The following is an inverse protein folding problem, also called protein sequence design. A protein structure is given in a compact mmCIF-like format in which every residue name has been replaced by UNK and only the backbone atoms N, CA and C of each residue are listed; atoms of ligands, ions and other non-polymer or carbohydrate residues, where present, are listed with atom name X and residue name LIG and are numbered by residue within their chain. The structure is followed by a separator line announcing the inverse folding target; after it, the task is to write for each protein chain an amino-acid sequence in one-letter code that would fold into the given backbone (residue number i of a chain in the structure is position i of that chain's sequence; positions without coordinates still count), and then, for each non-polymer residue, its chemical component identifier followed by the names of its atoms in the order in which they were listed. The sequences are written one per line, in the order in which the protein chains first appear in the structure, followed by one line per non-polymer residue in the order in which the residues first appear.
data_IF_652317313812
#
_entry.id   IF_652317313812
#
_cell.length_a   1.000
_cell.length_b   1.000
_cell.length_c   1.000
_cell.angle_alpha   90.00
_cell.angle_beta   90.00
_cell.angle_gamma   90.00
#
_symmetry.space_group_name_H-M   'P 1'
#
loop_
_entity.id
_entity.type
_entity.pdbx_description
1 polymer ?
#
# COMPACT_ATOMS: atom_id res chain seq x y z
N UNK A 1 25.48 -3.83 7.00
CA UNK A 1 24.77 -3.15 5.53
C UNK A 1 23.86 -1.66 6.27
N UNK A 2 24.00 -0.58 5.35
CA UNK A 2 23.57 0.85 6.23
C UNK A 2 22.75 0.42 5.82
N UNK A 3 21.41 0.98 6.43
CA UNK A 3 20.21 0.82 6.10
C UNK A 3 19.53 1.75 4.67
N UNK A 4 18.58 1.05 4.07
CA UNK A 4 18.02 1.67 2.35
C UNK A 4 16.75 1.80 3.13
N UNK A 5 16.61 3.28 2.02
CA UNK A 5 15.41 4.00 1.83
C UNK A 5 14.30 2.74 1.49
N UNK A 6 13.05 3.43 1.64
CA UNK A 6 11.92 2.02 0.97
C UNK A 6 10.95 3.01 0.29
N UNK A 7 11.71 3.06 -0.80
CA UNK A 7 10.68 4.36 -1.39
C UNK A 7 9.46 3.66 -2.93
N UNK A 8 9.70 2.48 -3.07
CA UNK A 8 8.84 1.83 -4.35
C UNK A 8 8.96 0.29 -4.59
N UNK A 9 8.06 -0.32 -4.66
CA UNK A 9 8.10 -1.57 -5.55
C UNK A 9 8.69 -1.74 -6.94
N UNK A 10 8.64 -0.72 -7.61
CA UNK A 10 9.52 -1.06 -9.51
C UNK A 10 10.34 -1.60 -8.74
N UNK A 11 10.87 -2.72 -10.21
CA UNK A 11 11.93 -3.59 -10.20
C UNK A 11 12.50 -4.52 -8.72
N UNK A 12 10.90 -4.56 -8.12
CA UNK A 12 11.21 -5.44 -6.79
C UNK A 12 11.26 -7.17 -7.69
N UNK A 13 12.35 -8.20 -7.35
CA UNK A 13 12.43 -9.22 -7.25
C UNK A 13 11.14 -9.97 -6.54
N UNK A 14 10.61 -11.10 -7.11
CA UNK A 14 9.78 -12.37 -6.31
C UNK A 14 10.61 -13.05 -5.00
N UNK A 15 12.25 -13.19 -5.16
CA UNK A 15 12.67 -13.60 -3.87
C UNK A 15 12.81 -12.30 -3.13
N UNK A 16 12.84 -11.07 -3.35
CA UNK A 16 13.19 -9.56 -2.44
C UNK A 16 11.63 -9.46 -1.66
N UNK A 17 10.14 -10.44 -2.61
CA UNK A 17 9.11 -9.63 -2.04
C UNK A 17 9.21 -11.16 -1.01
N UNK A 18 9.86 -11.98 -0.70
CA UNK A 18 9.48 -13.66 -0.25
C UNK A 18 10.22 -13.23 0.75
N UNK A 19 11.19 -12.50 1.07
CA UNK A 19 12.13 -12.27 1.98
C UNK A 19 11.15 -11.34 3.09
N UNK A 20 10.55 -10.37 2.30
CA UNK A 20 9.69 -8.75 3.21
C UNK A 20 8.67 -9.82 4.04
N UNK A 21 8.33 -10.57 3.20
CA UNK A 21 7.00 -11.27 3.82
C UNK A 21 6.89 -12.28 4.99
N UNK A 22 8.39 -13.30 4.68
CA UNK A 22 9.00 -14.46 5.91
C UNK A 22 9.14 -13.53 6.79
N UNK A 23 9.93 -12.09 6.79
CA UNK A 23 10.17 -11.08 8.18
C UNK A 23 8.66 -10.41 8.71
N UNK A 24 8.02 -10.38 7.47
CA UNK A 24 6.28 -9.57 8.08
C UNK A 24 5.92 -10.86 9.26
N UNK A 25 6.28 -12.34 8.43
CA UNK A 25 5.62 -13.13 8.88
C UNK A 25 6.11 -13.63 10.53
N UNK A 26 7.36 -13.61 10.59
CA UNK A 26 8.37 -13.75 11.54
C UNK A 26 7.77 -12.24 12.80
N UNK A 27 7.51 -11.13 12.81
CA UNK A 27 6.67 -10.17 13.09
C UNK A 27 5.75 -10.52 13.74
N UNK A 28 4.67 -11.13 12.91
CA UNK A 28 3.45 -11.08 13.24
C UNK A 28 3.40 -12.52 14.66
N UNK A 29 4.49 -12.89 14.69
CA UNK A 29 4.23 -14.69 15.49
C UNK A 29 5.25 -13.88 16.28
N UNK A 30 5.77 -12.62 16.36
CA UNK A 30 6.89 -12.74 17.73
C UNK A 30 8.04 -13.40 17.49
N UNK A 31 8.63 -13.46 17.20
CA UNK A 31 9.49 -14.19 16.66
C UNK A 31 11.26 -13.64 16.31
N UNK A 32 10.68 -12.11 15.82
CA UNK A 32 11.15 -11.06 15.65
C UNK A 32 11.80 -10.13 16.60
N UNK A 33 11.66 -10.78 17.69
CA UNK A 33 11.77 -9.70 18.89
C UNK A 33 12.04 -7.96 18.45
N UNK A 34 13.12 -7.54 19.33
CA UNK A 34 12.92 -6.17 19.34
C UNK A 34 13.56 -5.41 18.40
N UNK A 35 14.04 -5.54 17.18
CA UNK A 35 14.77 -5.24 16.33
C UNK A 35 15.52 -3.77 16.21
N UNK A 36 14.59 -3.08 16.69
CA UNK A 36 14.06 -1.61 16.55
C UNK A 36 14.91 -0.82 18.30
N UNK A 37 15.29 -1.75 19.13
CA UNK A 37 15.73 -1.24 20.12
C UNK A 37 16.75 -0.14 20.15
N UNK A 38 16.72 0.58 20.57
CA UNK A 38 17.63 2.40 20.72
C UNK A 38 17.66 2.61 19.30
N UNK A 39 16.55 2.57 18.70
CA UNK A 39 16.59 3.70 17.50
C UNK A 39 15.42 4.69 17.04
N UNK A 40 15.29 5.64 16.67
CA UNK A 40 14.57 6.18 16.45
C UNK A 40 13.53 6.46 15.28
N UNK A 41 12.65 6.45 15.00
CA UNK A 41 11.67 6.22 13.96
C UNK A 41 11.00 7.80 14.43
N UNK A 42 10.58 8.56 13.36
CA UNK A 42 10.07 9.65 12.98
C UNK A 42 8.65 9.70 11.80
N UNK A 43 7.85 9.80 12.16
CA UNK A 43 6.61 9.78 11.38
C UNK A 43 6.24 11.22 10.84
N UNK A 44 6.50 11.63 9.97
CA UNK A 44 6.77 13.08 9.26
C UNK A 44 5.14 13.14 8.31
N UNK A 45 3.59 12.93 8.85
CA UNK A 45 2.63 12.75 8.07
C UNK A 45 2.23 14.74 7.56
N UNK A 46 2.36 14.76 6.25
CA UNK A 46 1.42 16.05 5.73
C UNK A 46 0.72 15.66 4.82
N UNK A 47 -0.14 14.58 4.84
CA UNK A 47 -1.51 14.37 4.50
C UNK A 47 -2.20 13.35 5.58
N UNK A 48 -3.11 14.05 5.86
CA UNK A 48 -4.15 13.09 6.54
C UNK A 48 -4.22 11.43 6.65
N UNK A 49 -3.64 10.27 7.69
CA UNK A 49 -3.95 8.87 7.12
C UNK A 49 -3.84 8.35 8.56
N UNK A 50 -5.11 8.35 9.09
CA UNK A 50 -5.16 7.74 10.40
C UNK A 50 -4.70 5.97 10.76
N UNK A 51 -4.95 5.38 9.46
CA UNK A 51 -4.83 3.94 9.44
C UNK A 51 -2.81 3.62 9.33
N UNK A 52 -2.59 4.87 7.97
CA UNK A 52 -1.31 4.43 8.19
C UNK A 52 -0.34 4.85 9.29
N UNK A 53 -0.54 6.07 9.88
CA UNK A 53 -0.28 6.88 10.69
C UNK A 53 -0.15 5.43 12.09
N UNK A 54 -1.04 5.37 12.36
CA UNK A 54 -1.59 4.43 14.01
C UNK A 54 -0.81 3.06 13.69
N UNK A 55 -1.00 2.66 12.43
CA UNK A 55 -0.16 1.24 12.15
C UNK A 55 1.58 1.15 12.05
N UNK A 56 1.94 2.37 11.59
CA UNK A 56 3.50 2.64 11.87
C UNK A 56 3.96 3.14 12.79
N UNK A 57 3.10 3.72 13.69
CA UNK A 57 3.67 4.10 15.18
C UNK A 57 3.50 2.50 15.84
N UNK A 58 2.39 1.89 16.09
CA UNK A 58 2.42 0.29 16.87
C UNK A 58 3.56 -0.47 15.97
N UNK A 59 4.13 -0.29 14.87
CA UNK A 59 4.73 -1.23 14.22
C UNK A 59 6.42 -0.81 15.19
N UNK A 60 6.93 0.53 14.92
CA UNK A 60 7.72 0.81 15.27
C UNK A 60 7.97 0.50 16.96
N UNK A 61 6.61 0.51 17.59
CA UNK A 61 7.15 0.65 19.00
C UNK A 61 7.31 -0.74 19.80
N UNK A 62 6.58 -1.26 18.65
CA UNK A 62 6.47 -3.36 19.04
C UNK A 62 7.22 -3.54 18.40
N UNK A 63 8.63 -3.29 17.50
CA UNK A 63 9.88 -3.17 16.91
C UNK A 63 11.03 -2.84 18.08
N UNK A 64 10.56 -2.51 19.35
CA UNK A 64 11.17 -1.07 20.26
C UNK A 64 11.64 -0.32 20.08
N UNK A 65 11.31 0.78 18.78
CA UNK A 65 12.09 1.83 18.78
C UNK A 65 11.24 2.97 19.66
N UNK A 66 11.87 4.34 20.03
CA UNK A 66 11.36 5.57 20.24
C UNK A 66 10.89 5.99 18.67
N UNK A 67 9.62 6.47 19.06
CA UNK A 67 8.67 7.11 18.12
C UNK A 67 8.42 8.76 17.92
N UNK A 68 8.82 9.84 17.37
CA UNK A 68 8.80 10.93 17.20
C UNK A 68 7.60 10.90 15.80
N UNK A 69 6.51 11.71 16.52
CA UNK A 69 5.26 11.72 15.18
C UNK A 69 5.28 13.48 15.08
N UNK A 70 5.29 13.89 13.72
CA UNK A 70 5.06 15.21 13.50
C UNK A 70 3.90 15.63 12.64
N UNK A 71 3.07 16.02 13.06
CA UNK A 71 1.75 16.19 11.87
C UNK A 71 1.51 17.59 11.50
N UNK A 72 0.78 18.14 10.72
CA UNK A 72 0.60 19.70 9.54
C UNK A 72 0.35 20.04 10.75
N UNK A 73 -0.69 19.55 11.77
CA UNK A 73 -0.94 20.41 12.98
C UNK A 73 0.12 20.86 13.77
N UNK A 74 -0.09 21.98 13.98
CA UNK A 74 0.67 22.12 15.21
C UNK A 74 2.20 22.21 14.89
N UNK A 75 3.13 22.02 14.14
CA UNK A 75 3.99 21.52 13.45
C UNK A 75 4.67 23.31 13.03
N UNK A 76 5.90 23.42 12.64
CA UNK A 76 6.52 24.37 12.14
C UNK A 76 5.97 24.34 10.55
N UNK A 77 5.68 23.44 9.94
CA UNK A 77 4.76 23.14 8.59
C UNK A 77 3.79 23.90 8.96
N UNK A 78 3.43 24.66 9.60
CA UNK A 78 2.20 25.40 9.09
C UNK A 78 2.82 26.77 9.09
N UNK A 79 3.92 27.34 9.25
CA UNK A 79 4.73 28.06 9.31
C UNK A 79 5.30 27.87 7.99
N UNK A 80 5.40 27.37 7.18
CA UNK A 80 6.21 27.22 5.89
C UNK A 80 7.13 26.67 6.04
N UNK A 81 7.58 25.97 6.64
CA UNK A 81 8.44 25.29 6.44
C UNK A 81 8.49 23.89 5.47
N UNK A 82 9.36 23.57 4.37
CA UNK A 82 9.62 23.12 3.73
C UNK A 82 9.87 21.37 3.97
N UNK A 83 9.28 20.46 3.54
CA UNK A 83 9.60 18.95 3.66
C UNK A 83 11.26 18.51 3.79
N UNK A 84 12.05 19.74 3.18
CA UNK A 84 13.51 19.71 2.82
C UNK A 84 14.32 19.85 4.68
N UNK A 85 13.76 20.92 4.79
CA UNK A 85 13.78 21.76 6.15
C UNK A 85 13.69 20.54 7.28
N UNK A 86 12.38 20.13 7.23
CA UNK A 86 11.85 19.21 8.46
C UNK A 86 12.53 18.17 8.29
N UNK A 87 12.78 17.38 7.04
CA UNK A 87 13.87 16.04 7.26
C UNK A 87 15.59 16.30 7.73
N UNK A 88 16.06 17.60 7.22
CA UNK A 88 17.16 17.67 7.49
C UNK A 88 17.13 18.07 9.29
N UNK A 89 15.87 18.65 9.91
CA UNK A 89 15.86 18.83 11.53
C UNK A 89 15.92 17.47 11.78
N UNK A 90 15.03 16.45 11.49
CA UNK A 90 15.24 15.09 11.85
C UNK A 90 16.33 14.18 12.18
N UNK A 91 16.91 14.79 10.76
CA UNK A 91 18.39 14.18 10.93
C UNK A 91 19.04 14.51 11.65
N UNK A 92 19.69 15.90 11.91
CA UNK A 92 20.26 16.09 13.05
C UNK A 92 19.85 16.18 14.34
N UNK A 93 18.37 15.71 14.35
CA UNK A 93 17.69 15.48 15.86
C UNK A 93 18.43 13.88 16.44
N UNK A 94 19.02 13.04 15.35
CA UNK A 94 19.48 11.40 15.02
C UNK A 94 18.17 10.26 14.78
N UNK A 95 17.27 10.80 14.19
CA UNK A 95 16.04 10.18 13.24
C UNK A 95 17.21 8.84 12.90
N UNK A 96 17.08 7.68 12.87
CA UNK A 96 17.26 6.72 12.18
C UNK A 96 16.47 5.86 11.10
N UNK A 97 15.46 6.20 10.88
CA UNK A 97 14.39 6.38 9.94
C UNK A 97 12.97 7.37 10.03
N UNK A 98 12.92 8.28 8.66
CA UNK A 98 11.64 8.71 8.69
C UNK A 98 10.87 8.64 7.70
N UNK A 99 9.76 8.11 8.41
CA UNK A 99 8.40 7.46 7.41
C UNK A 99 7.49 8.91 6.99
N UNK A 100 7.25 8.88 5.87
CA UNK A 100 7.08 10.06 5.22
C UNK A 100 5.58 9.64 4.50
N UNK A 101 4.98 10.61 4.31
CA UNK A 101 3.52 10.69 3.88
C UNK A 101 3.07 12.17 3.71
N UNK A 102 3.16 12.12 2.36
CA UNK A 102 3.15 13.76 1.54
C UNK A 102 1.99 13.92 0.26
N UNK A 103 1.34 14.40 0.07
CA UNK A 103 0.67 15.31 -0.92
C UNK A 103 1.33 15.35 -1.90
N UNK A 104 2.23 15.39 -2.19
CA UNK A 104 3.10 15.80 -3.87
C UNK A 104 3.95 14.39 -4.19
N UNK A 105 3.64 13.90 -5.50
CA UNK A 105 4.38 12.33 -5.60
C UNK A 105 5.92 13.10 -5.61
N UNK A 106 6.69 12.25 -5.69
CA UNK A 106 8.03 11.95 -5.59
C UNK A 106 8.39 12.62 -3.94
N UNK A 107 7.99 13.27 -3.16
CA UNK A 107 8.20 14.16 -1.98
C UNK A 107 9.30 12.80 -1.47
N UNK A 108 8.76 11.75 -0.70
CA UNK A 108 9.77 10.05 -0.31
C UNK A 108 11.35 10.37 -0.69
N UNK A 109 11.21 10.34 -2.34
CA UNK A 109 12.27 10.36 -3.26
C UNK A 109 13.32 11.59 -3.09
N UNK A 110 12.36 12.56 -3.02
CA UNK A 110 12.78 14.04 -2.86
C UNK A 110 13.77 14.14 -1.36
N UNK A 111 13.24 13.90 -0.54
CA UNK A 111 13.61 13.98 1.03
C UNK A 111 14.88 12.59 1.12
N UNK A 112 14.67 11.69 0.26
CA UNK A 112 15.71 10.82 0.75
C UNK A 112 17.05 11.14 0.24
N UNK A 113 17.17 12.29 -0.71
CA UNK A 113 18.49 12.54 -1.00
C UNK A 113 18.94 14.15 0.29
N UNK A 114 18.30 14.33 1.06
CA UNK A 114 18.84 15.04 2.06
C UNK A 114 18.89 14.85 3.51
N UNK A 115 18.75 13.36 3.96
CA UNK A 115 19.00 12.85 5.40
C UNK A 115 19.69 11.81 4.69
N UNK A 116 20.86 11.17 5.74
CA UNK A 116 21.37 9.64 6.54
C UNK A 116 20.27 8.92 6.84
N UNK A 117 19.28 9.33 7.67
CA UNK A 117 18.20 8.19 8.10
C UNK A 117 17.92 7.35 6.59
N UNK A 118 17.01 6.30 7.07
CA UNK A 118 16.21 5.42 5.87
C UNK A 118 14.88 6.38 5.93
N UNK A 119 14.84 6.71 4.77
CA UNK A 119 13.38 6.46 4.19
C UNK A 119 12.92 6.12 3.97
N UNK A 120 11.07 5.68 4.59
CA UNK A 120 10.25 4.85 3.95
C UNK A 120 9.00 5.59 3.94
N UNK A 121 8.27 5.31 2.73
CA UNK A 121 7.51 6.17 1.62
C UNK A 121 6.56 5.63 2.43
N UNK A 122 4.90 6.40 3.18
CA UNK A 122 3.77 5.74 3.76
C UNK A 122 3.09 6.46 2.19
N UNK A 123 2.89 7.06 1.79
CA UNK A 123 2.03 7.24 0.44
C UNK A 123 2.53 9.00 0.16
N UNK A 124 3.02 9.20 -1.25
CA UNK A 124 3.07 10.15 -2.22
C UNK A 124 2.22 10.35 -3.11
N UNK A 125 1.10 11.45 -2.97
CA UNK A 125 0.07 11.94 -4.17
C UNK A 125 -0.13 10.98 -4.77
N UNK A 126 -0.29 10.91 -6.05
CA UNK A 126 -0.36 9.60 -7.10
C UNK A 126 0.73 8.82 -7.46
N UNK A 127 2.09 8.80 -6.63
CA UNK A 127 3.04 8.07 -6.77
C UNK A 127 2.74 6.55 -6.17
N UNK A 128 3.52 6.30 -5.30
CA UNK A 128 3.33 5.30 -4.68
C UNK A 128 3.21 5.07 -3.20
N UNK A 129 2.85 3.92 -2.63
CA UNK A 129 2.66 3.41 -1.33
C UNK A 129 2.95 1.87 -0.93
N UNK A 130 4.27 1.65 -1.31
CA UNK A 130 5.33 0.52 -1.06
C UNK A 130 4.37 -0.22 -0.12
N UNK A 131 4.33 -0.13 1.28
CA UNK A 131 4.05 -0.76 2.44
C UNK A 131 2.47 -1.12 2.41
N UNK A 132 1.45 -0.75 1.53
CA UNK A 132 0.01 -0.71 1.34
C UNK A 132 0.69 -2.22 0.29
N UNK A 133 0.81 -2.29 -0.28
CA UNK A 133 1.20 -3.25 -1.67
C UNK A 133 1.78 -4.40 -0.84
N UNK A 134 3.18 -4.42 -0.20
CA UNK A 134 3.15 -5.58 0.88
C UNK A 134 2.56 -5.84 1.63
N UNK A 135 1.86 -5.05 2.42
CA UNK A 135 0.55 -5.99 3.30
C UNK A 135 -0.79 -6.31 2.65
N UNK A 136 -1.01 -5.86 1.17
CA UNK A 136 -2.01 -6.62 0.55
C UNK A 136 -1.25 -8.01 0.18
N UNK A 137 -0.44 -7.81 -0.63
CA UNK A 137 0.37 -9.52 -0.23
C UNK A 137 0.75 -10.19 0.62
N UNK A 138 0.91 -9.80 1.51
CA UNK A 138 0.87 -10.75 3.01
C UNK A 138 -0.59 -11.14 3.33
N UNK A 139 -1.76 -10.30 3.34
CA UNK A 139 -2.84 -11.10 3.75
C UNK A 139 -3.25 -11.79 2.20
N UNK A 140 -3.13 -11.46 1.29
CA UNK A 140 -3.41 -12.26 0.35
C UNK A 140 -2.85 -13.78 0.12
N UNK A 141 -1.45 -13.76 0.69
CA UNK A 141 -0.97 -14.75 0.96
C UNK A 141 -1.33 -15.85 1.88
N UNK A 142 -1.43 -15.32 2.96
CA UNK A 142 -2.02 -15.90 3.89
C UNK A 142 -3.52 -16.51 4.14
N UNK A 143 -4.24 -15.59 3.26
CA UNK A 143 -5.77 -16.28 2.88
C UNK A 143 -5.92 -17.76 1.93
N UNK A 144 -4.10 -17.58 0.89
CA UNK A 144 -4.38 -18.81 0.12
C UNK A 144 -3.09 -20.06 0.44
N UNK A 145 -2.52 -19.54 1.88
CA UNK A 145 -1.99 -20.77 2.37
C UNK A 145 -0.60 -20.79 2.13
N UNK A 146 0.08 -19.61 1.62
CA UNK A 146 1.73 -19.14 1.70
C UNK A 146 1.95 -18.26 0.10
N UNK A 147 2.83 -17.75 0.56
CA UNK A 147 3.95 -16.51 -1.51
C UNK A 147 3.50 -17.36 -2.30
N UNK A 148 4.10 -18.87 -2.30
CA UNK A 148 4.13 -19.18 -3.59
C UNK A 148 2.52 -19.92 -3.84
N UNK A 149 1.47 -19.77 -3.36
CA UNK A 149 0.08 -20.09 -3.77
C UNK A 149 -0.23 -18.81 -4.63
N UNK A 150 0.50 -17.26 -4.69
CA UNK A 150 -0.12 -16.27 -5.37
C UNK A 150 0.69 -16.73 -7.09
N UNK A 151 1.36 -17.74 -7.40
CA UNK A 151 1.33 -17.92 -9.05
C UNK A 151 0.33 -17.91 -9.54
N UNK A 152 0.12 -17.72 -11.04
CA UNK A 152 -0.78 -17.86 -11.88
C UNK A 152 -1.70 -17.58 -11.13
N UNK A 153 -2.27 -16.85 -9.89
CA UNK A 153 -3.73 -16.10 -9.71
C UNK A 153 -3.95 -15.29 -10.40
N UNK A 154 -5.33 -14.75 -10.92
CA UNK A 154 -5.64 -13.46 -11.49
C UNK A 154 -6.47 -12.82 -10.36
N UNK A 155 -5.77 -11.27 -10.54
CA UNK A 155 -6.43 -10.37 -10.03
C UNK A 155 -6.85 -9.11 -10.77
N UNK A 156 -8.27 -8.26 -10.58
CA UNK A 156 -8.98 -7.74 -11.46
C UNK A 156 -8.70 -6.44 -10.80
N UNK A 157 -7.87 -5.08 -10.44
CA UNK A 157 -7.81 -3.85 -9.86
C UNK A 157 -8.84 -3.33 -10.49
N UNK A 158 -9.80 -2.95 -9.55
CA UNK A 158 -11.13 -2.20 -10.48
C UNK A 158 -11.54 -0.81 -9.66
N UNK A 159 -11.40 0.40 -10.52
CA UNK A 159 -11.84 1.40 -10.18
C UNK A 159 -11.09 2.25 -10.72
N UNK A 160 -10.72 3.48 -9.47
CA UNK A 160 -10.20 4.47 -10.01
C UNK A 160 -8.33 4.70 -9.99
N UNK A 161 -8.42 3.67 -11.05
CA UNK A 161 -6.66 3.58 -10.93
C UNK A 161 -6.09 5.17 -11.30
N UNK A 162 -6.66 5.81 -12.02
CA UNK A 162 -5.83 7.20 -13.03
C UNK A 162 -5.38 7.92 -11.79
N UNK A 163 -6.15 8.03 -10.38
CA UNK A 163 -5.70 8.70 -9.04
C UNK A 163 -5.18 8.00 -7.69
N UNK A 164 -4.74 6.35 -8.26
CA UNK A 164 -4.28 5.78 -7.10
C UNK A 164 -3.15 5.43 -6.93
N UNK A 165 -2.50 6.14 -5.97
CA UNK A 165 -1.08 5.78 -5.71
C UNK A 165 -1.14 3.75 -5.10
N UNK A 166 -2.16 3.62 -4.88
CA UNK A 166 -1.86 2.17 -4.90
C UNK A 166 -2.59 1.08 -5.76
N UNK A 167 -2.58 1.74 -6.62
CA UNK A 167 -2.53 0.45 -8.17
C UNK A 167 -1.33 1.15 -8.92
N UNK A 168 -0.27 2.12 -8.74
CA UNK A 168 0.79 2.02 -9.00
C UNK A 168 1.94 1.29 -7.74
N UNK A 169 1.43 0.99 -7.23
CA UNK A 169 2.04 0.02 -5.98
C UNK A 169 2.00 -1.67 -6.02
N UNK A 170 0.68 -2.13 -6.06
CA UNK A 170 -0.02 -3.48 -6.08
C UNK A 170 0.25 -3.87 -7.80
N UNK A 171 0.13 -3.09 -9.02
CA UNK A 171 0.55 -3.99 -10.32
C UNK A 171 2.14 -4.29 -10.24
N UNK A 172 2.63 -3.26 -10.10
CA UNK A 172 4.65 -4.40 -10.08
C UNK A 172 4.54 -5.47 -8.84
N UNK A 173 3.98 -4.91 -7.74
CA UNK A 173 4.34 -6.06 -6.41
C UNK A 173 3.72 -7.32 -6.84
N UNK A 174 1.98 -7.22 -7.87
CA UNK A 174 1.29 -8.68 -7.80
C UNK A 174 1.86 -9.45 -9.11
N UNK A 175 2.68 -8.27 -9.90
CA UNK A 175 3.65 -8.88 -11.07
C UNK A 175 4.66 -9.79 -10.70
N UNK A 176 5.60 -8.98 -9.85
CA UNK A 176 6.63 -9.75 -9.24
C UNK A 176 6.14 -10.51 -8.42
N UNK A 177 5.24 -11.14 -7.72
CA UNK A 177 4.66 -12.17 -7.11
C UNK A 177 4.47 -13.49 -8.01
N UNK A 178 4.22 -13.14 -9.05
CA UNK A 178 4.07 -14.11 -10.24
C UNK A 178 2.61 -14.18 -10.24
N UNK A 179 1.16 -13.33 -10.23
CA UNK A 179 0.41 -12.93 -10.45
C UNK A 179 -0.15 -12.41 -11.97
N UNK A 180 -1.06 -13.03 -12.59
CA UNK A 180 -1.97 -12.07 -14.01
C UNK A 180 -2.71 -10.90 -13.35
N UNK A 181 -2.24 -9.54 -13.86
CA UNK A 181 -3.41 -8.72 -13.45
C UNK A 181 -3.93 -8.24 -14.50
N UNK A 182 -5.41 -8.10 -14.12
CA UNK A 182 -5.53 -6.87 -14.96
C UNK A 182 -6.38 -5.80 -14.54
N UNK A 183 -7.28 -4.49 -15.38
CA UNK A 183 -7.41 -3.57 -15.04
C UNK A 183 -8.65 -3.20 -15.29
N UNK A 184 -10.03 -2.81 -14.33
CA UNK A 184 -11.21 -2.95 -14.79
C UNK A 184 -11.44 -0.87 -14.33
N UNK A 185 -11.86 -0.74 -14.98
CA UNK A 185 -11.80 1.09 -14.94
C UNK A 185 -12.69 1.28 -16.22
N UNK A 186 -13.57 2.52 -15.89
CA UNK A 186 -13.67 3.82 -17.34
C UNK A 186 -12.75 4.10 -17.94
N UNK A 187 -12.59 4.21 -19.15
CA UNK A 187 -11.54 5.09 -19.87
C UNK A 187 -10.94 6.22 -19.16
N UNK A 188 -12.01 7.20 -18.55
CA UNK A 188 -11.79 8.29 -18.04
C UNK A 188 -10.77 7.97 -16.89
N UNK A 189 -10.92 7.02 -16.40
CA UNK A 189 -10.20 6.64 -14.88
C UNK A 189 -9.34 5.73 -15.46
N UNK A 190 -8.47 5.14 -16.39
CA UNK A 190 -7.55 4.81 -16.65
C UNK A 190 -6.02 5.60 -16.64
N UNK A 191 -5.18 5.85 -16.38
CA UNK A 191 -3.89 6.30 -16.54
C UNK A 191 -3.57 6.70 -18.37
N UNK A 192 -3.45 7.70 -18.93
CA UNK A 192 -3.17 7.36 -19.74
C UNK A 192 -1.65 6.86 -20.69
N UNK A 193 -0.51 6.23 -19.56
CA UNK A 193 0.73 5.42 -19.62
C UNK A 193 -0.01 3.45 -18.98
N UNK A 194 -1.62 3.76 -19.16
CA UNK A 194 -2.00 2.44 -18.67
C UNK A 194 -1.78 1.22 -19.91
N UNK A 195 -1.95 1.72 -21.25
CA UNK A 195 -1.32 1.03 -22.68
C UNK A 195 0.10 0.53 -22.36
N UNK A 196 1.24 1.17 -21.95
CA UNK A 196 2.64 0.95 -21.48
C UNK A 196 2.68 -0.06 -20.62
N UNK A 197 1.64 -0.19 -19.62
CA UNK A 197 1.67 -1.54 -18.40
C UNK A 197 1.55 -2.68 -19.13
N UNK A 198 0.95 -2.53 -20.00
CA UNK A 198 1.16 -3.96 -20.86
C UNK A 198 -0.15 -5.12 -20.44
N UNK A 199 -1.22 -4.61 -19.75
CA UNK A 199 -2.17 -4.96 -19.07
C UNK A 199 -3.57 -4.98 -19.64
N UNK A 200 -4.45 -6.54 -19.53
CA UNK A 200 -5.54 -6.29 -20.12
C UNK A 200 -6.85 -5.32 -19.38
N UNK A 201 -7.20 -5.06 -20.26
CA UNK A 201 -8.43 -3.64 -19.50
C UNK A 201 -9.51 -3.99 -20.21
N UNK A 202 -10.25 -4.70 -18.82
CA UNK A 202 -11.74 -5.40 -18.77
C UNK A 202 -12.89 -3.98 -18.65
N UNK A 203 -14.31 -4.24 -18.63
CA UNK A 203 -15.19 -3.46 -19.11
C UNK A 203 -15.80 -3.33 -18.03
N UNK A 204 -16.00 -4.24 -17.14
CA UNK A 204 -17.19 -4.60 -15.52
C UNK A 204 -16.30 -6.05 -15.08
N UNK A 205 -16.88 -5.63 -13.31
CA UNK A 205 -16.70 -6.68 -12.58
C UNK A 205 -17.03 -8.27 -13.21
N UNK A 206 -18.12 -8.02 -13.92
CA UNK A 206 -18.85 -9.69 -15.04
C UNK A 206 -17.60 -10.02 -15.63
N UNK A 207 -17.06 -8.99 -16.54
CA UNK A 207 -15.72 -9.66 -17.70
C UNK A 207 -15.07 -10.01 -16.98
N UNK A 208 -14.31 -9.42 -15.72
CA UNK A 208 -13.30 -9.94 -14.97
C UNK A 208 -13.39 -11.53 -14.04
N UNK A 209 -14.62 -11.67 -13.48
CA UNK A 209 -15.22 -12.94 -13.31
C UNK A 209 -15.27 -14.02 -14.36
N UNK A 210 -15.53 -13.52 -15.56
CA UNK A 210 -15.15 -14.22 -17.22
C UNK A 210 -13.87 -14.10 -17.28
N UNK A 211 -13.13 -13.78 -17.36
CA UNK A 211 -11.73 -13.52 -17.46
C UNK A 211 -10.78 -14.52 -16.19
N UNK A 212 -11.96 -14.83 -14.90
CA UNK A 212 -11.32 -16.05 -14.06
C UNK A 212 -10.74 -15.02 -12.92
N UNK A 213 -11.07 -14.46 -12.82
CA UNK A 213 -10.00 -13.28 -11.58
C UNK A 213 -10.34 -14.60 -10.24
N UNK A 214 -9.48 -15.08 -9.70
CA UNK A 214 -9.41 -15.39 -8.44
C UNK A 214 -9.62 -13.82 -6.74
N UNK A 215 -8.94 -13.08 -7.89
CA UNK A 215 -9.23 -11.84 -6.47
C UNK A 215 -9.76 -10.06 -7.54
N UNK A 216 -10.73 -10.19 -6.74
CA UNK A 216 -11.21 -8.32 -6.82
C UNK A 216 -10.60 -7.51 -5.93
N UNK A 217 -9.91 -6.92 -6.51
CA UNK A 217 -8.79 -5.45 -5.72
C UNK A 217 -10.03 -4.19 -6.16
N UNK A 218 -10.76 -3.83 -5.45
CA UNK A 218 -11.42 -2.61 -5.42
C UNK A 218 -10.59 -1.62 -5.07
N UNK A 219 -10.34 -0.32 -5.66
CA UNK A 219 -10.14 0.51 -5.34
C UNK A 219 -11.27 1.87 -5.43
N UNK A 220 -10.79 2.88 -3.95
CA UNK A 220 -12.26 3.86 -3.63
C UNK A 220 -12.30 4.81 -4.77
N UNK A 221 -13.34 5.15 -5.36
CA UNK A 221 -13.39 5.73 -6.13
C UNK A 221 -13.14 7.59 -5.38
N UNK A 222 -12.08 8.09 -6.02
CA UNK A 222 -11.35 10.12 -5.02
C UNK A 222 -12.31 10.74 -5.94
N UNK A 223 -13.60 11.02 -5.31
CA UNK A 223 -14.08 12.20 -6.08
C UNK A 223 -13.31 13.79 -5.85
N UNK A 224 -12.48 13.58 -4.78
CA UNK A 224 -12.30 15.03 -3.86
C UNK A 224 -11.06 15.02 -4.88
N UNK A 225 -10.33 14.52 -6.00
CA UNK A 225 -9.30 14.31 -6.58
C UNK A 225 -9.74 14.47 -8.05
N UNK A 226 -10.75 14.59 -8.46
CA UNK A 226 -11.53 14.75 -9.56
C UNK A 226 -11.56 16.23 -10.29
N UNK A 227 -11.17 16.53 -11.12
CA UNK A 227 -11.29 17.78 -11.74
C UNK A 227 -12.71 17.38 -13.40
N UNK A 228 -13.68 17.75 -12.66
CA UNK A 228 -15.33 17.43 -13.97
C UNK A 228 -15.39 16.17 -13.51
N UNK A 229 -16.68 15.85 -14.60
CA UNK A 229 -16.91 14.60 -14.26
C UNK A 229 -16.35 13.53 -15.29
N UNK A 230 -15.60 12.80 -14.67
CA UNK A 230 -15.04 11.54 -14.98
C UNK A 230 -16.13 10.50 -14.95
N UNK A 231 -16.68 10.34 -14.39
CA UNK A 231 -17.90 9.23 -14.46
C UNK A 231 -19.73 10.00 -14.74
N UNK A 232 -20.20 9.52 -15.14
CA UNK A 232 -21.06 9.74 -15.85
C UNK A 232 -22.66 9.83 -14.45
N UNK A 233 -22.43 9.16 -13.52
CA UNK A 233 -23.10 8.69 -12.18
C UNK A 233 -22.73 7.73 -11.70
N UNK A 234 -22.81 8.20 -9.79
CA UNK A 234 -22.36 7.56 -9.47
C UNK A 234 -23.63 5.71 -9.22
N UNK A 235 -24.61 5.42 -9.45
CA UNK A 235 -25.20 4.93 -9.72
C UNK A 235 -24.96 3.55 -10.67
N UNK A 236 -24.60 4.13 -11.92
CA UNK A 236 -23.88 3.80 -13.19
C UNK A 236 -22.64 3.26 -12.79
N UNK A 237 -21.55 4.04 -12.26
CA UNK A 237 -20.14 3.39 -12.06
C UNK A 237 -20.17 2.18 -11.05
N UNK A 238 -21.38 2.17 -10.12
CA UNK A 238 -21.89 1.13 -8.93
C UNK A 238 -22.42 0.04 -9.75
N UNK A 239 -22.91 0.20 -10.86
CA UNK A 239 -23.36 -1.08 -11.66
C UNK A 239 -22.49 -1.63 -12.86
N UNK A 240 -21.25 -0.72 -13.10
CA UNK A 240 -20.48 -1.85 -13.63
C UNK A 240 -19.20 -2.19 -13.21
N UNK A 241 -18.70 -0.99 -12.20
CA UNK A 241 -17.88 -1.38 -11.22
C UNK A 241 -17.40 -1.75 -9.91
N UNK A 242 -18.95 -2.02 -9.67
CA UNK A 242 -18.80 -1.98 -8.03
C UNK A 242 -19.13 -3.25 -7.90
N UNK A 243 -18.49 -3.66 -6.89
CA UNK A 243 -18.63 -5.33 -6.36
C UNK A 243 -19.78 -5.49 -5.54
N UNK A 244 -20.41 -6.31 -5.71
CA UNK A 244 -22.08 -6.29 -5.63
C UNK A 244 -21.66 -8.05 -4.67
N UNK A 245 -22.78 -8.74 -3.82
CA UNK A 245 -23.01 -10.11 -3.35
C UNK A 245 -23.35 -11.24 -4.64
N UNK A 246 -23.53 -10.46 -5.78
CA UNK A 246 -24.25 -11.12 -7.24
C UNK A 246 -22.77 -12.04 -7.81
N UNK A 247 -21.72 -11.18 -7.42
CA UNK A 247 -20.46 -10.97 -7.69
C UNK A 247 -19.13 -12.10 -7.29
N UNK A 248 -19.90 -12.54 -5.99
CA UNK A 248 -19.03 -13.52 -4.56
C UNK A 248 -19.73 -14.99 -5.85
N UNK A 249 -19.12 -15.62 -6.34
CA UNK A 249 -18.73 -17.11 -6.47
C UNK A 249 -18.16 -17.79 -5.58
N UNK A 250 -17.87 -19.19 -5.30
CA UNK A 250 -16.70 -20.01 -4.64
C UNK A 250 -14.91 -19.62 -5.16
N UNK A 251 -14.63 -19.35 -4.21
CA UNK A 251 -13.07 -18.96 -4.70
C UNK A 251 -12.77 -17.32 -4.66
N UNK A 252 -13.82 -16.77 -4.70
CA UNK A 252 -12.97 -15.08 -5.37
C UNK A 252 -13.24 -14.77 -4.43
N UNK A 253 -12.20 -13.93 -3.76
CA UNK A 253 -11.62 -13.01 -2.60
C UNK A 253 -11.80 -11.67 -3.04
N UNK A 254 -12.13 -10.78 -2.26
CA UNK A 254 -12.02 -9.62 -1.89
C UNK A 254 -11.34 -8.66 -1.49
N UNK A 255 -10.61 -7.84 -1.71
CA UNK A 255 -9.81 -6.94 -1.22
C UNK A 255 -9.98 -5.13 -1.55
N UNK A 256 -9.60 -4.39 -0.71
CA UNK A 256 -9.62 -2.92 -1.02
C UNK A 256 -8.34 -2.43 0.13
N UNK A 257 -7.86 -1.53 -0.11
CA UNK A 257 -6.76 -0.95 0.66
C UNK A 257 -7.29 0.32 1.96
N UNK A 258 -9.49 0.30 1.74
CA UNK A 258 -9.47 1.51 2.52
C UNK A 258 -9.50 2.93 2.23
N UNK A 259 -9.59 3.72 2.64
CA UNK A 259 -11.21 3.25 2.95
C UNK A 259 -12.61 3.24 1.99
N UNK A 260 -13.69 2.35 2.62
CA UNK A 260 -14.44 2.04 1.91
C UNK A 260 -15.18 2.89 1.65
N UNK A 261 -16.21 3.37 0.20
CA UNK A 261 -17.63 4.23 -0.33
C UNK A 261 -18.04 3.07 0.01
N UNK A 262 -18.90 2.74 0.58
CA UNK A 262 -20.07 1.39 0.94
C UNK A 262 -21.15 1.74 -0.05
N UNK A 263 -21.92 0.68 -1.22
CA UNK A 263 -22.85 0.91 -2.01
C UNK A 263 -22.24 2.11 -3.41
N UNK A 264 -20.80 2.38 -3.32
CA UNK A 264 -20.28 2.45 -4.42
C UNK A 264 -19.20 1.53 -5.03
N UNK A 265 -18.27 1.64 -4.67
CA UNK A 265 -16.85 0.52 -5.02
C UNK A 265 -17.10 -0.77 -4.58
N UNK A 266 -18.16 -1.20 -3.29
CA UNK A 266 -18.31 -1.69 -3.09
C UNK A 266 -19.90 -2.55 -2.32
N UNK A 267 -20.21 -3.54 -2.04
CA UNK A 267 -21.64 -3.19 -1.20
C UNK A 267 -21.19 -3.75 0.34
N UNK A 268 -22.05 -3.00 1.15
CA UNK A 268 -21.63 -3.29 3.01
C UNK A 268 -21.65 -4.89 2.67
N UNK A 269 -22.31 -5.72 1.93
CA UNK A 269 -22.57 -7.07 2.43
C UNK A 269 -21.26 -8.02 2.25
N UNK A 270 -20.91 -7.54 0.96
CA UNK A 270 -19.48 -8.29 0.52
C UNK A 270 -18.30 -7.76 1.69
N UNK A 271 -18.82 -6.16 2.21
CA UNK A 271 -17.39 -5.65 3.00
C UNK A 271 -17.51 -7.37 4.40
N UNK A 272 -18.54 -7.75 4.66
CA UNK A 272 -18.86 -8.38 6.19
C UNK A 272 -18.61 -9.84 5.53
N UNK A 273 -18.81 -10.15 4.00
CA UNK A 273 -18.33 -11.40 3.84
C UNK A 273 -17.41 -12.16 4.25
N UNK A 274 -17.69 -13.68 4.40
CA UNK A 274 -16.09 -14.52 4.69
C UNK A 274 -15.50 -14.77 3.47
N UNK A 275 -15.54 -13.55 2.20
CA UNK A 275 -14.78 -13.61 0.67
C UNK A 275 -13.61 -12.31 1.20
N UNK A 276 -14.26 -11.29 1.90
CA UNK A 276 -13.70 -9.94 2.17
C UNK A 276 -12.46 -10.28 3.14
N UNK A 277 -11.23 -9.75 2.31
CA UNK A 277 -9.89 -9.89 3.41
C UNK A 277 -9.78 -8.44 3.46
N UNK A 278 -10.44 -7.54 3.68
CA UNK A 278 -10.21 -5.56 3.97
C UNK A 278 -9.87 -6.16 5.93
N UNK A 279 -10.17 -6.54 6.54
CA UNK A 279 -10.14 -6.74 7.87
C UNK A 279 -8.88 -7.39 7.93
N UNK A 280 -8.29 -8.67 7.15
CA UNK A 280 -7.01 -9.09 6.97
C UNK A 280 -5.71 -8.18 6.69
N UNK A 281 -6.26 -7.41 5.91
CA UNK A 281 -5.29 -6.11 4.95
C UNK A 281 -5.00 -5.03 6.49
N UNK A 282 -5.82 -4.76 6.79
CA UNK A 282 -5.61 -3.63 8.33
C UNK A 282 -4.82 -4.42 8.93
N UNK A 283 -5.25 -5.58 9.44
CA UNK A 283 -3.83 -6.70 10.73
C UNK A 283 -2.78 -6.35 10.28
N UNK A 284 -2.55 -7.39 8.51
CA UNK A 284 -1.39 -7.35 8.32
C UNK A 284 -0.37 -6.38 7.93
N UNK A 285 -0.90 -5.13 8.31
CA UNK A 285 -0.17 -3.64 7.95
C UNK A 285 0.95 -3.93 9.13
N UNK A 286 0.46 -3.97 10.32
CA UNK A 286 1.59 -3.84 11.58
C UNK A 286 2.65 -4.68 11.53
N UNK A 287 2.47 -6.18 11.03
CA UNK A 287 3.62 -6.69 11.09
C UNK A 287 4.82 -6.57 9.58
N UNK A 288 3.99 -6.25 8.57
CA UNK A 288 4.67 -5.87 7.59
C UNK A 288 5.47 -4.57 7.62
N UNK A 289 4.76 -3.75 8.31
CA UNK A 289 5.18 -2.21 8.72
C UNK A 289 6.73 -2.16 9.51
N UNK A 290 6.82 -3.25 10.62
CA UNK A 290 7.76 -3.75 11.36
C UNK A 290 9.15 -4.35 10.62
N UNK A 291 8.81 -5.09 9.39
CA UNK A 291 9.63 -5.85 8.50
C UNK A 291 10.32 -4.58 7.85
N UNK A 292 9.41 -4.00 7.28
CA UNK A 292 10.12 -2.32 6.26
C UNK A 292 10.98 -2.04 7.49
N UNK A 293 10.45 -1.26 8.38
CA UNK A 293 11.31 -0.60 9.60
C UNK A 293 12.42 -1.52 9.85
N UNK A 294 12.56 -3.27 10.29
CA UNK A 294 13.81 -3.43 10.62
C UNK A 294 14.41 -3.24 9.44
N UNK A 295 14.36 -3.50 7.99
CA UNK A 295 15.21 -3.68 6.72
C UNK A 295 15.47 -2.10 6.31
N UNK A 296 15.28 -1.10 6.56
CA UNK A 296 15.17 0.25 6.57
C UNK A 296 16.39 0.40 7.13
N UNK A 297 15.92 0.78 8.67
CA UNK A 297 17.82 0.90 9.14
C UNK A 297 19.17 -0.68 9.76
N UNK A 298 18.40 -1.39 8.64
CA UNK A 298 19.54 -2.48 8.53
C UNK A 298 19.59 -2.92 10.06
N UNK A 299 18.15 -3.20 10.81
CA UNK A 299 18.19 -3.84 11.83
C UNK A 299 18.44 -5.68 11.90
N UNK A 300 18.56 -6.05 10.00
CA UNK A 300 18.11 -7.46 10.04
C UNK A 300 18.76 -7.06 8.73
N UNK A 301 20.01 -8.17 8.78
CA UNK A 301 20.53 -8.65 7.35
C UNK A 301 19.37 -9.20 6.62
N UNK A 302 19.45 -8.43 5.42
CA UNK A 302 18.78 -9.46 3.85
C UNK A 302 19.65 -10.92 3.83
N UNK A 303 18.99 -11.99 4.31
CA UNK A 303 19.75 -13.11 3.22
C UNK A 303 20.15 -13.27 1.83
N UNK A 304 21.64 -13.14 1.62
CA UNK A 304 21.84 -12.77 0.59
C UNK A 304 21.44 -14.29 -0.47
N UNK A 305 20.61 -13.57 -1.53
CA UNK A 305 20.32 -15.07 -2.34
C UNK A 305 21.47 -15.14 -3.08
#
# INVERSE_FOLDING_TARGET
MHGRDFLTLQGVSRDELKEILNLARACDTGLSGRPLAGKTVCLAFFEASTRTAVSFELAAKRAGADVLSISEKGSAIQKGESLIDTVVTLDALGADAVVIRHPSTGAARSAAKHTSAAVVNAGDGRGQHPTQALLDLYALSQALGGFDELIDKRVAILGDILHSRVARSVVPAFRAAGMEVALVAPATLLPGESEAWGLPILSSVDDALGWGADVLYTLRLQRERMTGALVPSVAEYSRYYGVAERHLKECVLVMHPGPVNRGVEISGDVVLSGASLISNQVASGVAVRQAVLALAVGAVERVAA
#
